data_IF_483814431177
#
_entry.id   IF_483814431177
#
_cell.length_a   1.000
_cell.length_b   1.000
_cell.length_c   1.000
_cell.angle_alpha   90.00
_cell.angle_beta   90.00
_cell.angle_gamma   90.00
#
_symmetry.space_group_name_H-M   'P 1'
#
loop_
_entity.id
_entity.type
_entity.pdbx_description
1 polymer ?
#
# COMPACT_ATOMS: atom_id res chain seq x y z
N UNK A 1 -33.32 23.84 28.53
CA UNK A 1 -32.29 23.23 27.89
C UNK A 1 -31.35 23.84 26.89
N UNK A 2 -30.21 24.37 26.93
CA UNK A 2 -29.81 24.98 25.84
C UNK A 2 -29.80 24.38 24.62
N UNK A 3 -30.21 24.25 23.36
CA UNK A 3 -29.99 23.29 21.95
C UNK A 3 -28.80 23.56 21.62
N UNK A 4 -27.82 22.63 21.94
CA UNK A 4 -26.55 23.08 21.48
C UNK A 4 -26.41 23.37 19.67
N UNK A 5 -25.50 23.68 19.23
CA UNK A 5 -25.80 23.95 17.67
C UNK A 5 -24.88 22.73 17.17
N UNK A 6 -25.17 22.53 15.96
CA UNK A 6 -24.79 21.49 14.96
C UNK A 6 -23.53 22.25 14.43
N UNK A 7 -22.19 21.42 14.47
CA UNK A 7 -20.95 21.64 13.93
C UNK A 7 -21.28 21.38 12.38
N UNK A 8 -21.15 22.96 11.26
CA UNK A 8 -21.02 23.12 9.87
C UNK A 8 -19.55 23.09 9.87
N UNK A 9 -19.40 22.68 8.04
CA UNK A 9 -17.98 22.96 7.53
C UNK A 9 -17.56 24.56 7.73
N UNK A 10 -18.68 25.80 7.42
CA UNK A 10 -18.32 27.31 8.07
C UNK A 10 -17.88 27.67 9.12
N UNK A 11 -18.39 26.66 10.31
CA UNK A 11 -17.95 26.89 12.02
C UNK A 11 -16.33 26.21 11.69
N UNK A 12 -15.93 25.29 10.68
CA UNK A 12 -14.82 24.50 10.89
C UNK A 12 -13.53 25.69 9.97
N UNK A 13 -14.18 26.54 9.21
CA UNK A 13 -13.77 27.04 8.24
C UNK A 13 -13.32 28.77 9.17
N UNK A 14 -14.20 28.82 10.03
CA UNK A 14 -13.77 30.45 11.27
C UNK A 14 -12.60 29.97 12.08
N UNK A 15 -12.32 28.28 12.32
CA UNK A 15 -11.48 28.53 12.78
C UNK A 15 -9.62 29.08 12.48
N UNK A 16 -8.94 29.20 13.39
CA UNK A 16 -7.62 29.65 13.18
C UNK A 16 -6.94 28.16 12.65
N UNK A 17 -5.94 28.82 11.11
CA UNK A 17 -5.53 27.90 10.88
C UNK A 17 -4.53 26.55 11.85
N UNK A 18 -3.87 27.13 12.51
CA UNK A 18 -3.01 26.51 13.45
C UNK A 18 -3.92 25.54 14.79
N UNK A 19 -5.48 25.97 14.79
CA UNK A 19 -6.24 25.90 15.78
C UNK A 19 -6.84 24.39 15.11
N UNK A 20 -7.31 24.92 13.81
CA UNK A 20 -7.94 24.11 12.98
C UNK A 20 -6.84 22.58 12.63
N UNK A 21 -5.00 22.49 12.27
CA UNK A 21 -4.55 21.73 12.10
C UNK A 21 -4.63 20.69 13.73
N UNK A 22 -4.49 21.16 14.46
CA UNK A 22 -3.88 20.45 15.87
C UNK A 22 -5.41 19.69 16.13
N UNK A 23 -6.61 20.58 15.80
CA UNK A 23 -7.93 20.02 15.82
C UNK A 23 -8.19 18.96 15.16
N UNK A 24 -7.45 18.89 13.76
CA UNK A 24 -7.47 17.53 12.89
C UNK A 24 -6.06 16.58 13.29
N UNK A 25 -5.42 16.70 13.52
CA UNK A 25 -4.65 15.68 14.36
C UNK A 25 -4.76 15.09 15.28
N UNK A 26 -5.61 16.03 16.30
CA UNK A 26 -6.14 15.50 17.30
C UNK A 26 -7.36 13.79 17.05
N UNK A 27 -7.93 14.14 16.20
CA UNK A 27 -9.37 13.59 15.84
C UNK A 27 -8.54 12.40 14.55
N UNK A 28 -7.52 13.03 13.47
CA UNK A 28 -6.45 11.61 12.96
C UNK A 28 -5.86 10.56 13.94
N UNK A 29 -5.57 10.99 15.26
CA UNK A 29 -5.11 9.98 16.34
C UNK A 29 -6.35 9.02 16.57
N UNK A 30 -7.58 9.66 16.86
CA UNK A 30 -8.38 8.85 17.05
C UNK A 30 -8.83 8.24 16.32
N UNK A 31 -8.75 8.10 14.59
CA UNK A 31 -9.59 7.10 13.99
C UNK A 31 -7.81 6.33 13.55
N UNK A 32 -6.50 6.76 13.87
CA UNK A 32 -5.97 5.79 13.62
C UNK A 32 -6.11 4.51 14.81
N UNK A 33 -5.89 5.20 16.56
CA UNK A 33 -6.44 3.97 16.86
C UNK A 33 -7.51 3.03 17.14
N UNK A 34 -8.55 3.64 15.54
CA UNK A 34 -9.93 3.18 15.47
C UNK A 34 -9.06 1.81 14.28
N UNK A 35 -8.11 2.28 13.44
CA UNK A 35 -7.77 1.20 12.40
C UNK A 35 -7.04 0.39 13.60
N UNK A 36 -6.10 0.22 14.21
CA UNK A 36 -5.35 -0.61 14.89
C UNK A 36 -6.30 -1.24 15.65
N UNK A 37 -7.29 -0.78 16.03
CA UNK A 37 -8.29 -1.89 16.98
C UNK A 37 -8.89 -2.30 16.27
N UNK A 38 -9.47 -2.07 15.00
CA UNK A 38 -10.54 -2.81 14.86
C UNK A 38 -9.90 -3.09 13.08
N UNK A 39 -10.01 -4.39 12.66
CA UNK A 39 -9.13 -4.97 11.59
C UNK A 39 -9.15 -4.36 10.38
N UNK A 40 -7.97 -4.28 9.13
CA UNK A 40 -8.08 -3.56 7.58
C UNK A 40 -10.02 -3.34 7.17
N UNK A 41 -10.38 -4.68 7.21
CA UNK A 41 -11.41 -4.70 6.91
C UNK A 41 -12.58 -4.19 7.29
N UNK A 42 -12.83 -3.63 8.35
CA UNK A 42 -14.00 -2.53 9.20
C UNK A 42 -13.23 -0.52 8.49
N UNK A 43 -14.79 0.01 7.49
CA UNK A 43 -14.58 1.43 7.06
C UNK A 43 -14.85 2.14 8.17
N UNK A 44 -14.24 3.49 8.31
CA UNK A 44 -15.12 4.64 8.98
C UNK A 44 -16.50 4.82 9.03
N UNK A 45 -16.98 4.86 7.63
CA UNK A 45 -18.40 4.59 7.59
C UNK A 45 -19.27 3.93 8.66
N UNK A 46 -18.42 2.51 8.06
CA UNK A 46 -19.31 1.64 8.99
C UNK A 46 -19.03 1.74 10.43
N UNK A 47 -18.53 1.94 11.04
CA UNK A 47 -17.87 2.46 12.49
C UNK A 47 -19.18 3.38 12.73
N UNK A 48 -19.39 4.42 11.91
CA UNK A 48 -20.32 5.32 12.42
C UNK A 48 -21.45 5.11 12.32
N UNK A 49 -21.92 4.55 11.69
CA UNK A 49 -23.01 4.36 11.19
C UNK A 49 -24.08 2.87 11.82
N UNK A 50 -22.98 2.25 12.15
CA UNK A 50 -23.14 0.38 13.18
C UNK A 50 -23.67 1.31 14.72
N UNK A 51 -24.75 1.23 14.45
CA UNK A 51 -26.01 0.36 15.66
C UNK A 51 -25.54 -0.56 16.05
N UNK A 52 -24.89 -0.80 17.24
CA UNK A 52 -24.22 -2.02 17.95
C UNK A 52 -25.27 -2.55 18.06
N UNK A 53 -26.41 -2.20 19.02
CA UNK A 53 -27.65 -2.50 19.50
C UNK A 53 -28.62 -3.39 18.36
N UNK A 54 -28.42 -2.76 17.27
CA UNK A 54 -29.29 -3.47 16.22
C UNK A 54 -28.42 -4.61 15.54
N UNK A 55 -27.53 -4.35 15.66
CA UNK A 55 -26.27 -5.54 14.94
C UNK A 55 -26.01 -6.63 16.22
N UNK A 56 -26.27 -6.73 17.41
CA UNK A 56 -26.54 -7.52 18.58
C UNK A 56 -27.99 -8.06 18.07
N UNK A 57 -29.22 -7.37 18.03
CA UNK A 57 -30.27 -8.37 18.32
C UNK A 57 -30.31 -8.98 16.75
N UNK A 58 -30.11 -8.38 15.65
CA UNK A 58 -29.81 -9.09 14.46
C UNK A 58 -29.21 -10.51 14.40
N UNK A 59 -27.88 -10.59 14.96
CA UNK A 59 -26.94 -11.79 15.27
C UNK A 59 -27.87 -12.77 16.44
N UNK A 60 -28.16 -12.27 17.13
CA UNK A 60 -29.03 -13.21 17.93
C UNK A 60 -30.12 -13.98 17.44
N UNK A 61 -31.22 -13.21 16.85
CA UNK A 61 -32.01 -13.48 16.46
C UNK A 61 -31.62 -14.63 15.01
N UNK A 62 -30.33 -14.08 14.34
CA UNK A 62 -29.89 -15.08 13.29
C UNK A 62 -29.56 -16.53 14.06
N UNK A 63 -28.70 -16.36 15.09
CA UNK A 63 -28.40 -17.42 15.82
C UNK A 63 -29.60 -17.87 16.23
N UNK A 64 -30.32 -17.97 16.67
CA UNK A 64 -31.31 -18.50 17.07
C UNK A 64 -32.43 -19.20 16.51
N UNK A 65 -32.55 -18.44 15.01
CA UNK A 65 -32.90 -19.47 13.80
C UNK A 65 -32.13 -20.25 13.25
N UNK A 66 -30.67 -20.28 13.29
CA UNK A 66 -30.35 -21.53 12.54
C UNK A 66 -29.92 -22.65 13.74
N UNK A 67 -30.25 -22.35 14.87
CA UNK A 67 -30.54 -23.83 15.68
C UNK A 67 -31.65 -23.38 16.72
N UNK A 68 -32.52 -23.90 16.73
CA UNK A 68 -33.15 -24.01 17.58
C UNK A 68 -33.35 -24.85 18.42
N UNK A 69 -32.61 -25.95 18.60
CA UNK A 69 -32.73 -26.79 19.70
C UNK A 69 -31.51 -26.33 21.13
N UNK A 70 -30.65 -25.30 20.60
CA UNK A 70 -29.24 -25.00 21.30
C UNK A 70 -29.85 -24.05 22.15
N UNK A 71 -29.60 -24.29 23.54
CA UNK A 71 -29.84 -23.53 24.87
C UNK A 71 -28.21 -22.32 24.67
N UNK A 72 -28.33 -21.52 23.85
CA UNK A 72 -27.92 -20.57 23.76
C UNK A 72 -27.89 -19.29 25.22
N UNK A 73 -28.30 -19.74 25.57
CA UNK A 73 -28.80 -18.49 27.35
C UNK A 73 -27.46 -18.74 28.05
N UNK A 74 -26.57 -19.75 28.02
CA UNK A 74 -25.55 -19.91 28.54
C UNK A 74 -24.14 -19.76 28.35
N UNK A 75 -24.01 -20.14 27.37
CA UNK A 75 -22.66 -20.39 26.40
C UNK A 75 -21.93 -19.38 25.60
N UNK A 76 -22.77 -18.50 25.04
CA UNK A 76 -22.16 -17.31 24.28
C UNK A 76 -22.45 -15.72 24.36
N UNK A 77 -23.85 -16.38 25.20
CA UNK A 77 -24.55 -14.60 25.97
C UNK A 77 -23.41 -13.68 26.58
N UNK A 78 -23.23 -14.16 27.58
CA UNK A 78 -22.12 -13.70 28.17
C UNK A 78 -20.57 -12.93 27.03
N UNK A 79 -20.23 -13.55 26.47
CA UNK A 79 -19.24 -13.40 25.34
C UNK A 79 -19.57 -12.31 24.51
N UNK A 80 -20.39 -12.62 23.51
CA UNK A 80 -21.13 -11.64 23.32
C UNK A 80 -21.41 -10.14 23.88
N UNK A 81 -22.23 -10.32 24.93
CA UNK A 81 -22.50 -9.49 25.48
C UNK A 81 -21.45 -8.53 26.06
N UNK A 82 -20.26 -8.99 26.42
CA UNK A 82 -18.95 -8.34 27.08
C UNK A 82 -18.55 -7.77 25.73
N UNK A 83 -18.15 -8.54 24.40
CA UNK A 83 -17.72 -7.50 23.31
C UNK A 83 -18.36 -6.62 22.48
N UNK A 84 -19.56 -7.26 22.88
CA UNK A 84 -20.69 -5.47 22.29
C UNK A 84 -20.79 -4.47 22.94
N UNK A 85 -20.65 -4.78 24.87
CA UNK A 85 -20.43 -3.99 25.52
C UNK A 85 -19.01 -2.98 25.42
N UNK A 86 -18.43 -3.90 25.52
CA UNK A 86 -16.89 -3.59 25.29
C UNK A 86 -16.74 -2.22 23.73
N UNK A 87 -17.55 -2.69 22.34
CA UNK A 87 -17.17 -1.78 21.64
C UNK A 87 -18.73 -0.68 21.76
N UNK A 88 -19.52 -0.71 22.18
CA UNK A 88 -20.57 0.35 22.64
C UNK A 88 -19.49 1.19 23.74
N UNK A 89 -19.18 0.99 24.86
CA UNK A 89 -18.32 1.67 25.60
C UNK A 89 -17.20 2.30 25.36
N UNK A 90 -16.73 1.94 24.15
CA UNK A 90 -15.43 2.61 23.50
C UNK A 90 -16.43 3.88 22.30
N UNK A 91 -17.06 3.29 21.89
CA UNK A 91 -18.20 4.73 20.77
C UNK A 91 -18.74 5.82 22.15
N UNK A 92 -18.78 5.37 23.03
CA UNK A 92 -19.18 6.61 23.90
C UNK A 92 -18.01 7.35 24.43
N UNK A 93 -16.76 6.97 24.73
CA UNK A 93 -15.17 7.12 25.07
C UNK A 93 -14.50 8.26 23.68
N UNK A 94 -15.23 7.36 22.94
CA UNK A 94 -14.96 8.60 21.71
C UNK A 94 -15.58 9.62 21.70
N UNK A 95 -16.88 9.32 22.03
CA UNK A 95 -17.55 10.58 21.53
C UNK A 95 -17.19 11.49 22.78
N UNK A 96 -16.99 11.41 23.92
CA UNK A 96 -16.89 12.08 25.06
C UNK A 96 -15.13 12.90 24.60
N UNK A 97 -13.94 11.79 24.21
CA UNK A 97 -12.94 12.53 23.77
C UNK A 97 -13.23 13.66 22.93
N UNK A 98 -14.23 13.36 21.86
CA UNK A 98 -14.13 14.53 20.72
C UNK A 98 -14.80 15.48 21.16
N UNK A 99 -15.79 15.53 22.37
CA UNK A 99 -16.07 16.29 23.14
C UNK A 99 -15.32 17.58 24.07
N UNK A 100 -14.30 17.05 24.69
CA UNK A 100 -13.46 17.49 25.10
C UNK A 100 -12.19 18.35 23.79
N UNK A 101 -11.88 17.52 22.51
CA UNK A 101 -11.48 18.18 21.73
C UNK A 101 -12.32 19.48 21.48
N UNK A 102 -13.20 19.19 21.11
CA UNK A 102 -14.09 20.61 20.87
C UNK A 102 -13.76 21.79 21.85
N UNK A 103 -14.42 21.14 22.96
CA UNK A 103 -14.15 22.35 24.23
C UNK A 103 -12.64 23.02 23.87
N UNK A 104 -11.45 21.86 23.92
CA UNK A 104 -10.14 22.36 24.11
C UNK A 104 -9.91 23.54 22.49
N UNK A 105 -10.63 22.99 21.35
CA UNK A 105 -10.69 24.04 20.13
C UNK A 105 -12.15 25.33 20.52
N UNK A 106 -12.35 25.76 21.25
CA UNK A 106 -13.64 26.63 21.00
C UNK A 106 -14.61 26.50 20.42
N UNK A 107 -14.72 24.92 20.39
CA UNK A 107 -16.24 24.25 19.97
C UNK A 107 -16.85 23.74 20.80
N UNK A 108 -16.75 24.36 22.06
CA UNK A 108 -17.71 23.79 23.69
C UNK A 108 -19.30 24.26 23.33
N UNK A 109 -19.93 24.86 22.40
CA UNK A 109 -21.07 25.58 22.20
C UNK A 109 -21.74 24.38 21.16
N UNK A 110 -20.95 23.53 20.44
CA UNK A 110 -21.43 22.94 19.18
C UNK A 110 -21.66 21.07 19.78
N UNK A 111 -22.84 20.57 19.33
CA UNK A 111 -22.74 19.40 19.31
C UNK A 111 -21.98 18.24 18.23
N UNK A 112 -20.85 17.96 19.07
CA UNK A 112 -19.78 17.14 18.41
C UNK A 112 -20.39 15.76 18.35
N UNK A 113 -20.23 15.08 17.40
CA UNK A 113 -20.61 14.10 17.17
C UNK A 113 -19.70 13.13 16.20
N UNK A 114 -19.95 11.61 15.86
CA UNK A 114 -19.20 10.84 15.47
C UNK A 114 -19.19 11.79 14.02
N UNK A 115 -20.24 11.95 13.41
CA UNK A 115 -20.49 12.68 12.13
C UNK A 115 -19.96 13.68 11.49
N UNK A 116 -19.36 14.21 12.91
CA UNK A 116 -18.31 15.52 13.10
C UNK A 116 -16.82 15.22 12.10
N UNK A 117 -16.23 13.95 12.69
CA UNK A 117 -15.22 13.60 12.17
C UNK A 117 -15.29 14.00 10.73
N UNK A 118 -16.21 13.12 9.98
CA UNK A 118 -16.28 13.38 8.49
C UNK A 118 -16.07 14.32 8.03
N UNK A 119 -17.12 15.24 8.65
CA UNK A 119 -16.97 16.90 8.45
C UNK A 119 -15.72 17.49 8.71
N UNK A 120 -14.55 16.97 9.99
CA UNK A 120 -13.04 17.44 10.10
C UNK A 120 -12.37 17.16 8.94
N UNK A 121 -12.66 15.90 8.31
CA UNK A 121 -11.72 15.11 7.28
C UNK A 121 -12.47 15.59 6.01
N UNK A 122 -13.41 15.98 5.76
CA UNK A 122 -14.05 16.57 4.42
C UNK A 122 -13.55 18.07 4.18
N UNK A 123 -13.77 19.35 5.71
CA UNK A 123 -12.86 20.16 5.73
C UNK A 123 -11.37 20.64 5.63
N UNK A 124 -10.71 19.37 5.94
CA UNK A 124 -9.25 19.20 6.27
C UNK A 124 -8.83 18.80 4.73
N UNK A 125 -9.36 18.15 3.87
CA UNK A 125 -9.70 17.79 2.28
C UNK A 125 -9.68 18.68 1.52
N UNK A 126 -10.65 19.98 1.93
CA UNK A 126 -11.14 20.64 1.26
C UNK A 126 -10.02 21.75 1.16
N UNK A 127 -9.62 22.34 3.00
CA UNK A 127 -8.54 23.08 3.27
C UNK A 127 -7.11 22.08 2.99
N UNK A 128 -6.93 20.95 2.26
CA UNK A 128 -5.76 20.40 1.85
C UNK A 128 -5.77 20.81 -0.02
N UNK A 129 -7.33 20.56 -0.45
CA UNK A 129 -7.06 21.19 -1.79
C UNK A 129 -7.02 22.79 -1.59
N UNK A 130 -7.26 23.65 -0.98
CA UNK A 130 -6.90 25.53 -0.67
C UNK A 130 -5.49 25.56 -0.22
N UNK A 131 -5.15 24.27 0.78
CA UNK A 131 -3.71 24.24 0.96
C UNK A 131 -2.60 23.71 -0.11
N UNK A 132 -3.31 23.40 -0.61
CA UNK A 132 -2.56 22.85 -2.47
C UNK A 132 -2.09 24.00 -3.03
N UNK A 133 -2.37 25.34 -2.37
CA UNK A 133 -2.17 26.22 -2.50
C UNK A 133 -0.73 26.42 -1.93
N UNK A 134 0.05 25.75 -1.40
CA UNK A 134 1.92 25.16 -1.43
C UNK A 134 2.26 25.16 -3.13
N UNK A 135 1.06 26.24 -4.02
CA UNK A 135 1.27 25.48 -5.50
C UNK A 135 2.65 25.99 -5.90
N UNK A 136 3.72 26.67 -4.80
CA UNK A 136 5.23 26.83 -5.47
C UNK A 136 5.48 25.48 -5.51
N UNK A 137 5.63 24.83 -4.25
CA UNK A 137 6.54 23.37 -4.27
C UNK A 137 5.68 22.03 -5.12
N UNK A 138 4.66 21.98 -5.20
CA UNK A 138 3.68 21.35 -6.06
C UNK A 138 3.85 21.72 -7.76
N UNK A 139 4.22 23.11 -7.89
CA UNK A 139 4.86 23.57 -9.54
C UNK A 139 5.91 23.36 -9.43
N UNK A 140 6.83 23.27 -8.43
CA UNK A 140 8.18 22.59 -8.54
C UNK A 140 8.65 21.26 -8.89
N UNK A 141 7.53 20.78 -8.34
CA UNK A 141 7.91 18.94 -8.39
C UNK A 141 7.32 18.51 -9.57
N UNK A 142 6.09 19.47 -9.95
CA UNK A 142 5.10 18.34 -11.08
C UNK A 142 6.25 18.78 -12.53
N UNK A 143 6.78 19.34 -13.05
CA UNK A 143 7.85 19.25 -14.21
C UNK A 143 8.43 17.96 -14.27
N UNK A 144 9.31 17.73 -13.63
CA UNK A 144 10.37 16.91 -12.67
C UNK A 144 9.23 15.18 -12.89
N UNK A 145 8.10 15.42 -12.14
CA UNK A 145 7.85 13.74 -12.07
C UNK A 145 6.45 14.12 -14.05
N UNK A 146 6.28 14.98 -14.40
CA UNK A 146 5.69 14.73 -15.73
C UNK A 146 6.90 14.18 -16.64
N UNK A 147 7.81 14.73 -16.81
CA UNK A 147 9.13 14.33 -17.61
C UNK A 147 9.79 13.05 -17.24
N UNK A 148 9.61 12.41 -16.13
CA UNK A 148 10.02 11.07 -15.59
C UNK A 148 9.20 9.97 -16.29
N UNK A 149 7.79 10.40 -15.96
CA UNK A 149 6.39 9.76 -16.65
C UNK A 149 6.83 9.98 -18.42
N UNK A 150 6.98 10.69 -18.81
CA UNK A 150 7.09 10.69 -20.23
C UNK A 150 8.55 9.97 -20.42
N UNK A 151 9.56 10.37 -20.43
CA UNK A 151 10.71 9.32 -20.05
C UNK A 151 10.75 7.67 -20.40
N UNK A 152 10.06 7.37 -19.27
CA UNK A 152 9.63 6.02 -19.35
C UNK A 152 8.17 5.42 -19.67
N UNK A 153 7.59 6.52 -20.21
CA UNK A 153 6.03 5.86 -20.86
C UNK A 153 5.41 5.33 -19.36
N UNK A 154 5.43 5.94 -18.11
CA UNK A 154 4.44 5.46 -17.45
C UNK A 154 3.31 6.00 -17.41
N UNK A 155 1.96 5.14 -16.77
CA UNK A 155 0.89 5.57 -16.99
C UNK A 155 1.08 6.90 -15.65
N UNK A 156 0.22 8.10 -16.26
CA UNK A 156 0.15 9.27 -14.94
C UNK A 156 -1.19 10.19 -15.11
N UNK A 157 -1.47 9.51 -14.13
CA UNK A 157 -3.19 9.76 -13.24
C UNK A 157 -2.81 10.66 -12.40
N UNK A 158 -4.12 12.22 -12.10
CA UNK A 158 -3.85 12.78 -11.24
C UNK A 158 -3.43 12.59 -9.63
N UNK A 159 -4.27 11.24 -9.38
CA UNK A 159 -4.25 10.53 -8.29
C UNK A 159 -2.71 10.08 -7.67
N UNK A 160 -2.45 9.35 -9.17
CA UNK A 160 -0.96 8.85 -8.80
C UNK A 160 0.01 9.96 -8.69
N UNK A 161 0.19 11.09 -9.36
CA UNK A 161 0.96 12.39 -8.91
C UNK A 161 0.33 12.67 -7.70
N UNK A 162 -0.23 12.60 -7.32
CA UNK A 162 -0.70 13.21 -5.81
C UNK A 162 -0.16 12.46 -4.72
N UNK A 163 -0.25 11.11 -5.00
CA UNK A 163 0.43 10.29 -4.00
C UNK A 163 1.98 10.18 -3.90
N UNK A 164 2.50 9.95 -5.18
CA UNK A 164 3.88 10.82 -5.58
C UNK A 164 4.18 11.75 -4.80
N UNK A 165 3.22 12.80 -4.77
CA UNK A 165 4.25 14.27 -4.04
C UNK A 165 3.73 14.11 -2.95
N UNK A 166 2.88 13.27 -2.28
CA UNK A 166 2.52 13.54 -0.70
C UNK A 166 3.85 12.64 -0.16
N UNK A 167 4.47 11.44 -0.59
CA UNK A 167 5.79 10.81 -0.33
C UNK A 167 7.28 11.95 -0.56
N UNK A 168 6.96 13.04 -1.44
CA UNK A 168 7.99 13.77 -2.06
C UNK A 168 7.96 14.40 -0.62
N UNK A 169 6.46 15.59 -0.48
CA UNK A 169 6.52 16.09 0.71
C UNK A 169 6.98 16.19 2.22
N UNK A 170 6.41 14.39 2.34
CA UNK A 170 7.27 13.65 3.26
C UNK A 170 8.33 13.40 3.69
N UNK A 171 9.31 12.95 2.83
CA UNK A 171 10.75 13.16 2.50
C UNK A 171 11.24 14.67 2.75
N UNK A 172 10.89 15.49 2.15
CA UNK A 172 11.13 17.07 1.66
C UNK A 172 11.06 17.57 3.58
N UNK A 173 10.18 17.57 4.00
CA UNK A 173 9.58 17.97 5.29
C UNK A 173 10.74 17.44 6.21
N UNK A 174 11.07 16.67 6.38
CA UNK A 174 12.18 15.89 7.36
C UNK A 174 13.49 15.68 7.14
N UNK A 175 13.90 16.10 6.03
CA UNK A 175 15.22 17.44 5.77
C UNK A 175 15.49 17.93 6.77
N UNK A 176 16.57 18.14 7.70
CA UNK A 176 16.99 19.68 7.78
C UNK A 176 17.36 20.19 7.39
N UNK A 177 17.54 21.48 7.60
CA UNK A 177 17.64 22.47 6.25
C UNK A 177 19.77 22.83 5.77
N UNK A 178 19.23 21.52 5.74
CA UNK A 178 21.07 21.33 4.56
C UNK A 178 20.25 21.11 2.96
N UNK A 179 20.81 22.74 2.45
CA UNK A 179 20.81 23.26 1.21
C UNK A 179 20.40 22.32 -0.02
N UNK A 180 21.16 21.31 0.12
CA UNK A 180 21.98 20.05 -0.63
C UNK A 180 20.33 19.59 -0.87
N UNK A 181 20.40 18.61 0.20
CA UNK A 181 19.36 17.54 0.22
C UNK A 181 17.78 18.56 -0.07
N UNK A 182 17.25 19.83 0.35
CA UNK A 182 16.43 20.39 -0.47
C UNK A 182 16.46 20.55 -1.67
N UNK A 183 17.40 20.47 -2.33
CA UNK A 183 17.43 20.75 -3.94
C UNK A 183 16.74 20.26 -4.72
N UNK A 184 15.26 21.30 -4.92
CA UNK A 184 14.48 20.13 -6.02
C UNK A 184 14.72 19.07 -7.14
N UNK A 185 15.31 19.18 -7.77
CA UNK A 185 15.78 19.19 -9.01
C UNK A 185 16.74 17.80 -8.63
N UNK A 186 17.29 17.82 -7.52
CA UNK A 186 18.19 16.60 -7.48
C UNK A 186 17.04 15.84 -6.07
N UNK A 187 16.67 15.93 -5.87
CA UNK A 187 15.53 15.46 -4.57
C UNK A 187 14.40 14.81 -5.22
N UNK A 188 13.94 15.28 -6.42
CA UNK A 188 12.57 14.83 -7.18
C UNK A 188 12.77 13.53 -8.01
N UNK A 189 13.82 13.59 -8.48
CA UNK A 189 13.79 11.83 -9.38
C UNK A 189 13.94 11.11 -8.62
N UNK A 190 14.68 11.22 -7.34
CA UNK A 190 15.72 10.08 -6.41
C UNK A 190 13.80 9.98 -5.65
N UNK A 191 12.72 10.79 -5.17
CA UNK A 191 11.62 10.19 -4.63
C UNK A 191 10.63 9.64 -5.65
N UNK A 192 10.36 10.30 -6.88
CA UNK A 192 9.51 9.69 -7.76
C UNK A 192 9.94 8.14 -8.18
N UNK A 193 11.54 8.21 -8.51
CA UNK A 193 12.06 6.69 -8.59
C UNK A 193 11.54 5.63 -7.31
N UNK A 194 11.51 6.28 -5.99
CA UNK A 194 11.12 5.65 -4.78
C UNK A 194 9.66 5.20 -5.10
N UNK A 195 9.16 6.15 -5.41
CA UNK A 195 7.52 5.95 -5.43
C UNK A 195 7.33 4.58 -6.35
N UNK A 196 7.86 4.70 -7.21
CA UNK A 196 7.77 3.77 -8.60
C UNK A 196 7.97 3.10 -8.32
N UNK A 197 9.29 2.48 -7.44
CA UNK A 197 9.74 1.20 -7.16
C UNK A 197 9.00 0.50 -5.95
N UNK A 198 7.86 1.30 -5.24
CA UNK A 198 7.21 1.04 -4.57
C UNK A 198 5.62 0.61 -4.85
N UNK A 199 5.55 1.15 -6.52
CA UNK A 199 4.17 0.86 -6.99
C UNK A 199 4.21 -0.44 -7.82
N UNK A 200 5.67 -0.90 -7.80
CA UNK A 200 5.98 -2.05 -8.60
C UNK A 200 6.56 -1.69 -9.93
N UNK A 201 6.64 -0.31 -10.16
CA UNK A 201 7.17 -0.28 -11.71
C UNK A 201 8.72 -0.84 -12.14
N UNK A 202 8.93 -0.82 -13.35
CA UNK A 202 10.31 -1.63 -13.39
C UNK A 202 11.04 -0.39 -14.19
N UNK A 203 11.67 0.33 -12.90
CA UNK A 203 12.74 1.24 -13.41
C UNK A 203 14.10 0.73 -12.69
N UNK A 204 14.98 1.21 -13.03
CA UNK A 204 16.60 0.88 -12.35
C UNK A 204 16.81 2.47 -12.62
N UNK A 205 18.06 2.33 -11.07
CA UNK A 205 18.52 3.73 -10.56
C UNK A 205 19.93 4.02 -11.94
N UNK A 206 20.33 2.91 -12.33
CA UNK A 206 21.06 3.03 -13.99
C UNK A 206 20.49 3.82 -14.38
N UNK A 207 19.20 3.68 -15.41
CA UNK A 207 18.05 4.18 -16.20
C UNK A 207 17.65 5.51 -15.97
N UNK A 208 17.38 5.38 -14.82
CA UNK A 208 16.99 7.14 -14.17
C UNK A 208 18.15 8.34 -13.69
N UNK A 209 19.63 7.60 -13.55
CA UNK A 209 20.80 8.30 -13.38
C UNK A 209 21.06 8.40 -15.05
N UNK A 210 20.65 7.75 -16.56
CA UNK A 210 21.61 7.85 -17.54
C UNK A 210 20.22 9.46 -17.87
N UNK A 211 19.02 8.43 -18.09
CA UNK A 211 18.29 9.38 -18.59
C UNK A 211 17.85 10.80 -18.21
N UNK A 212 17.86 10.89 -16.93
CA UNK A 212 17.80 12.43 -16.50
C UNK A 212 19.32 13.31 -16.41
N UNK A 213 20.26 12.56 -17.04
CA UNK A 213 21.54 13.30 -16.86
C UNK A 213 21.74 13.54 -15.25
N UNK A 214 22.06 12.41 -14.35
CA UNK A 214 22.20 13.17 -13.27
C UNK A 214 23.31 12.62 -12.75
N UNK A 215 24.10 13.16 -12.08
CA UNK A 215 25.25 12.79 -11.11
C UNK A 215 25.15 11.65 -10.19
N UNK A 216 25.91 10.35 -10.48
CA UNK A 216 25.85 9.00 -9.84
C UNK A 216 25.78 9.02 -8.39
N UNK A 217 26.78 10.25 -8.02
CA UNK A 217 27.46 9.95 -6.42
C UNK A 217 26.09 10.35 -5.97
N UNK A 218 25.68 11.77 -6.19
CA UNK A 218 24.68 12.49 -5.58
C UNK A 218 23.39 11.54 -5.49
N UNK A 219 23.08 11.12 -6.62
CA UNK A 219 22.15 10.41 -6.60
C UNK A 219 21.83 9.28 -5.81
N UNK A 220 23.11 8.60 -5.65
CA UNK A 220 23.23 7.62 -4.84
C UNK A 220 22.97 8.31 -3.20
N UNK A 221 23.59 9.03 -2.91
CA UNK A 221 23.62 9.59 -1.55
C UNK A 221 22.32 10.31 -1.10
N UNK A 222 21.70 11.01 -2.07
CA UNK A 222 20.09 11.50 -1.84
C UNK A 222 19.57 10.00 -1.66
N UNK A 223 19.14 9.15 -2.12
CA UNK A 223 18.34 8.22 -1.96
C UNK A 223 18.76 7.47 -0.62
N UNK A 224 19.90 6.95 -0.08
CA UNK A 224 20.75 6.76 0.51
C UNK A 224 19.78 7.48 1.75
N UNK A 225 19.97 9.12 1.90
CA UNK A 225 19.46 10.15 3.08
C UNK A 225 17.98 9.77 2.74
N UNK A 226 17.33 9.65 1.90
CA UNK A 226 15.64 9.69 1.43
C UNK A 226 15.32 8.98 2.67
N UNK A 227 16.04 6.98 1.93
CA UNK A 227 15.40 5.81 2.46
C UNK A 227 15.40 6.21 4.58
N UNK A 228 17.25 6.78 5.12
CA UNK A 228 17.22 7.20 6.21
C UNK A 228 15.81 8.01 7.01
N UNK A 229 15.45 9.08 6.26
CA UNK A 229 14.09 9.65 6.61
C UNK A 229 12.52 9.30 6.25
N UNK A 230 12.99 8.04 5.57
CA UNK A 230 11.40 7.34 4.92
C UNK A 230 11.78 6.08 5.30
N UNK A 231 11.91 5.04 6.27
CA UNK A 231 12.38 4.35 6.41
C UNK A 231 11.16 2.42 5.95
N UNK A 232 10.02 3.59 5.91
CA UNK A 232 8.68 2.69 5.08
C UNK A 232 8.73 2.10 3.66
N UNK A 233 9.50 2.68 3.20
CA UNK A 233 10.28 2.45 1.55
C UNK A 233 10.86 0.70 1.41
N UNK A 234 12.14 0.74 3.00
CA UNK A 234 12.49 -0.86 2.99
C UNK A 234 11.14 -1.67 3.54
N UNK A 235 9.99 -1.08 4.00
CA UNK A 235 9.12 -2.20 4.65
C UNK A 235 7.76 -2.51 3.63
N UNK A 236 8.14 -2.05 2.32
CA UNK A 236 7.35 -2.61 1.39
C UNK A 236 6.71 -3.92 1.00
N UNK A 237 5.60 -4.16 0.90
CA UNK A 237 5.28 -5.31 0.74
C UNK A 237 6.20 -6.30 -1.01
N UNK A 238 7.23 -6.66 -0.65
CA UNK A 238 7.80 -7.07 -2.22
C UNK A 238 6.83 -8.25 -2.50
N UNK A 239 6.30 -9.08 -1.50
CA UNK A 239 5.37 -10.21 -2.08
C UNK A 239 4.47 -9.31 -3.34
N UNK A 240 3.89 -9.00 -2.92
CA UNK A 240 2.71 -7.86 -3.62
C UNK A 240 3.02 -7.21 -4.80
N UNK A 241 4.45 -6.67 -4.58
CA UNK A 241 5.17 -6.22 -5.67
C UNK A 241 5.37 -6.80 -7.08
N UNK A 242 6.02 -8.12 -6.68
CA UNK A 242 6.07 -9.47 -7.82
C UNK A 242 5.13 -9.62 -7.81
N UNK A 243 3.57 -9.40 -7.21
CA UNK A 243 2.56 -10.05 -8.20
C UNK A 243 2.43 -9.04 -8.79
N UNK A 244 2.24 -7.83 -8.84
CA UNK A 244 2.28 -6.83 -9.68
C UNK A 244 2.85 -6.62 -11.26
N UNK A 245 3.91 -7.02 -11.12
CA UNK A 245 4.87 -7.46 -11.77
C UNK A 245 4.90 -8.65 -12.86
N UNK A 246 3.88 -9.45 -12.31
CA UNK A 246 3.46 -10.96 -13.02
C UNK A 246 2.05 -10.38 -13.26
N UNK A 247 1.30 -9.64 -12.80
CA UNK A 247 -0.32 -9.34 -13.54
C UNK A 247 0.52 -8.63 -14.56
N UNK A 248 1.12 -7.43 -14.81
CA UNK A 248 1.51 -6.50 -15.90
C UNK A 248 1.96 -7.43 -16.95
N UNK A 249 3.01 -8.50 -16.65
CA UNK A 249 3.29 -9.53 -18.07
C UNK A 249 2.05 -10.06 -18.28
N UNK A 250 1.32 -10.72 -17.47
CA UNK A 250 0.38 -11.11 -17.83
C UNK A 250 -0.47 -10.38 -19.01
N UNK A 251 -0.84 -8.82 -18.70
CA UNK A 251 -1.67 -7.91 -19.48
C UNK A 251 -0.81 -7.87 -20.85
N UNK A 252 0.73 -7.29 -20.98
CA UNK A 252 1.55 -7.36 -21.86
C UNK A 252 1.61 -8.26 -22.98
N UNK A 253 1.92 -9.65 -22.47
CA UNK A 253 1.61 -10.23 -23.30
C UNK A 253 0.56 -11.72 -23.59
N UNK A 254 -0.57 -11.26 -22.77
CA UNK A 254 -1.91 -11.55 -23.52
C UNK A 254 -2.12 -13.68 -22.66
N UNK A 255 -1.42 -13.52 -21.59
CA UNK A 255 -1.72 -14.62 -20.91
C UNK A 255 -2.65 -14.85 -20.17
N UNK A 256 -3.17 -16.43 -20.20
CA UNK A 256 -4.56 -16.70 -19.78
C UNK A 256 -4.71 -16.67 -18.38
N UNK A 257 -6.18 -16.46 -18.05
CA UNK A 257 -6.23 -16.44 -16.23
C UNK A 257 -5.59 -17.97 -15.37
N UNK A 258 -5.90 -18.58 -15.85
CA UNK A 258 -4.99 -20.02 -15.54
C UNK A 258 -3.39 -19.72 -15.22
N UNK A 259 -2.91 -18.75 -16.29
CA UNK A 259 -1.06 -18.58 -16.03
C UNK A 259 -1.35 -17.90 -14.89
N UNK A 260 -2.07 -16.72 -14.66
CA UNK A 260 -2.15 -16.23 -13.48
C UNK A 260 -2.04 -17.17 -12.46
N UNK A 261 -3.23 -17.93 -11.95
CA UNK A 261 -3.49 -18.89 -11.17
C UNK A 261 -2.09 -19.60 -10.70
N UNK A 262 -1.64 -20.55 -11.95
CA UNK A 262 -0.13 -21.47 -11.05
C UNK A 262 0.56 -20.14 -11.04
N UNK A 263 0.83 -19.14 -11.83
CA UNK A 263 2.29 -17.90 -11.25
C UNK A 263 1.98 -17.76 -9.75
N UNK A 264 0.62 -17.22 -9.28
CA UNK A 264 0.78 -17.31 -8.21
C UNK A 264 0.94 -18.75 -7.17
N UNK A 265 0.71 -19.91 -7.49
CA UNK A 265 0.97 -20.62 -6.71
C UNK A 265 2.34 -21.04 -6.48
N UNK A 266 3.01 -21.26 -7.80
CA UNK A 266 4.26 -20.96 -7.69
C UNK A 266 5.18 -19.93 -6.93
N UNK A 267 4.76 -18.69 -7.14
CA UNK A 267 5.18 -17.23 -6.21
C UNK A 267 5.13 -18.03 -4.45
N UNK A 268 3.55 -18.48 -3.82
CA UNK A 268 3.50 -18.71 -3.03
C UNK A 268 4.05 -19.52 -2.10
N UNK A 269 4.67 -20.58 -3.18
CA UNK A 269 5.24 -21.73 -3.11
C UNK A 269 6.98 -21.64 -2.50
N UNK A 270 7.31 -20.83 -3.19
CA UNK A 270 8.74 -21.00 -3.09
C UNK A 270 9.19 -19.73 -3.04
N UNK A 271 8.62 -18.53 -2.57
CA UNK A 271 8.94 -17.48 -1.94
C UNK A 271 10.10 -17.10 -1.00
N UNK A 272 10.18 -18.21 0.06
CA UNK A 272 11.13 -18.20 0.69
C UNK A 272 12.16 -18.38 0.57
N UNK A 273 12.51 -19.36 -0.90
CA UNK A 273 13.51 -19.95 -1.80
C UNK A 273 14.42 -18.53 -2.40
N UNK A 274 13.52 -18.05 -3.31
CA UNK A 274 13.13 -17.32 -4.08
C UNK A 274 13.51 -15.58 -3.70
N UNK A 275 12.96 -15.30 -2.36
CA UNK A 275 12.83 -13.47 -2.32
C UNK A 275 14.04 -13.01 -1.76
N UNK A 276 15.08 -13.17 -2.01
CA UNK A 276 16.59 -13.54 -1.60
C UNK A 276 17.06 -12.16 -2.74
N UNK A 277 16.20 -11.97 -3.75
CA UNK A 277 16.86 -11.24 -4.63
C UNK A 277 15.81 -9.69 -4.93
N UNK A 278 16.32 -9.28 -6.25
CA UNK A 278 15.23 -8.19 -6.41
C UNK A 278 13.76 -8.71 -7.40
N UNK A 279 12.89 -7.68 -6.75
CA UNK A 279 11.33 -8.19 -7.20
C UNK A 279 11.10 -8.53 -8.36
N UNK A 280 12.01 -7.86 -9.75
CA UNK A 280 11.87 -8.09 -10.91
C UNK A 280 12.59 -9.58 -11.61
N UNK A 281 13.12 -9.78 -10.46
CA UNK A 281 13.89 -11.18 -10.78
C UNK A 281 13.24 -12.68 -10.15
N UNK A 282 12.58 -11.65 -9.13
CA UNK A 282 11.76 -13.31 -8.90
C UNK A 282 10.20 -13.23 -9.75
N UNK A 283 9.56 -12.20 -10.13
CA UNK A 283 8.74 -11.79 -10.91
C UNK A 283 8.95 -12.73 -12.41
N UNK A 284 10.36 -12.80 -13.36
CA UNK A 284 10.50 -13.22 -14.28
C UNK A 284 10.77 -14.54 -13.79
N UNK A 285 11.58 -15.01 -12.78
CA UNK A 285 11.80 -16.58 -12.46
C UNK A 285 10.46 -17.40 -12.63
N UNK A 286 9.23 -16.32 -11.91
CA UNK A 286 8.17 -17.13 -11.63
C UNK A 286 7.31 -17.18 -12.91
N UNK A 287 7.60 -16.47 -13.66
CA UNK A 287 6.66 -16.57 -15.07
C UNK A 287 7.33 -17.30 -15.75
N UNK A 288 8.66 -17.80 -15.72
CA UNK A 288 9.44 -18.76 -16.62
C UNK A 288 8.59 -19.52 -16.80
N UNK A 289 8.66 -20.19 -15.21
CA UNK A 289 8.50 -21.69 -14.19
C UNK A 289 7.09 -21.82 -14.92
N UNK A 290 6.19 -21.25 -14.61
CA UNK A 290 4.96 -20.72 -15.37
C UNK A 290 4.74 -21.34 -16.80
N UNK A 291 5.44 -20.62 -17.32
CA UNK A 291 6.00 -20.74 -19.12
C UNK A 291 6.06 -22.51 -19.09
N UNK A 292 6.87 -23.51 -18.17
CA UNK A 292 7.69 -24.38 -18.62
C UNK A 292 6.74 -24.92 -17.80
N UNK A 293 5.47 -25.02 -16.94
CA UNK A 293 4.67 -26.12 -16.19
C UNK A 293 3.49 -26.30 -17.38
N UNK A 294 3.46 -25.16 -18.13
CA UNK A 294 2.04 -24.66 -18.86
C UNK A 294 2.48 -24.90 -20.47
N UNK A 295 3.64 -25.39 -20.78
CA UNK A 295 4.36 -25.75 -21.75
C UNK A 295 4.13 -24.77 -23.23
N UNK A 296 4.40 -23.44 -22.90
CA UNK A 296 4.22 -22.32 -23.44
C UNK A 296 5.52 -21.90 -23.91
N UNK A 297 5.88 -21.46 -25.09
CA UNK A 297 7.12 -21.58 -25.92
C UNK A 297 7.22 -20.13 -26.18
N UNK A 298 6.04 -19.24 -26.68
CA UNK A 298 5.65 -17.52 -26.93
C UNK A 298 5.50 -17.00 -26.03
N UNK A 299 5.23 -16.06 -25.84
CA UNK A 299 7.00 -15.23 -26.17
C UNK A 299 8.24 -15.88 -25.68
N UNK A 300 9.08 -15.54 -26.50
CA UNK A 300 10.37 -16.25 -25.86
C UNK A 300 10.61 -15.89 -24.76
N UNK A 301 11.12 -16.83 -23.90
CA UNK A 301 11.90 -15.96 -22.20
C UNK A 301 12.52 -14.71 -22.50
N UNK A 302 13.67 -14.16 -23.17
CA UNK A 302 14.49 -13.41 -23.25
C UNK A 302 13.63 -12.13 -23.76
N UNK A 303 12.30 -12.11 -23.63
CA UNK A 303 11.29 -11.06 -24.12
C UNK A 303 10.20 -11.02 -22.96
N UNK A 304 10.39 -11.86 -21.96
CA UNK A 304 10.00 -12.10 -20.40
C UNK A 304 10.93 -11.05 -19.90
N UNK A 305 12.21 -11.56 -20.17
CA UNK A 305 13.52 -10.82 -19.62
C UNK A 305 13.34 -9.36 -19.74
N UNK A 306 13.72 -9.21 -21.12
CA UNK A 306 13.80 -7.38 -21.57
C UNK A 306 12.52 -6.83 -20.86
N UNK A 307 11.19 -7.44 -20.62
CA UNK A 307 10.01 -6.37 -20.45
C UNK A 307 10.35 -5.71 -18.87
N UNK A 308 10.90 -7.09 -17.74
CA UNK A 308 11.33 -6.84 -16.41
C UNK A 308 12.63 -6.44 -16.36
N UNK A 309 13.59 -5.68 -17.23
CA UNK A 309 15.21 -5.20 -17.22
C UNK A 309 15.77 -5.81 -16.48
N UNK A 310 15.90 -7.50 -16.67
CA UNK A 310 16.58 -8.46 -16.42
C UNK A 310 17.40 -9.04 -16.98
N UNK A 311 18.51 -9.65 -16.45
CA UNK A 311 19.31 -10.56 -17.75
C UNK A 311 18.36 -12.15 -17.94
N UNK A 312 18.89 -12.81 -18.76
CA UNK A 312 18.60 -14.34 -18.71
C UNK A 312 19.41 -15.29 -17.78
N UNK A 313 20.87 -14.81 -17.27
CA UNK A 313 21.67 -15.45 -16.63
C UNK A 313 21.39 -14.88 -14.90
N UNK A 314 20.49 -13.94 -14.83
CA UNK A 314 19.99 -13.63 -13.32
C UNK A 314 18.85 -14.95 -13.13
N UNK A 315 17.61 -15.04 -13.97
CA UNK A 315 17.04 -16.19 -13.83
C UNK A 315 17.35 -17.64 -13.68
N UNK A 316 18.25 -18.09 -14.79
CA UNK A 316 18.80 -19.08 -14.75
C UNK A 316 20.19 -19.63 -12.97
N UNK A 317 20.16 -18.00 -12.85
CA UNK A 317 21.17 -18.61 -11.31
C UNK A 317 19.95 -18.75 -10.45
N UNK A 318 18.76 -18.19 -10.41
CA UNK A 318 17.60 -18.07 -9.48
C UNK A 318 17.74 -19.09 -9.53
N UNK A 319 17.13 -20.10 -10.66
CA UNK A 319 16.75 -21.50 -10.90
C UNK A 319 17.22 -22.67 -10.28
N UNK A 320 18.79 -22.44 -10.92
CA UNK A 320 19.97 -23.17 -10.26
C UNK A 320 20.23 -23.25 -9.20
N UNK A 321 20.29 -22.27 -8.44
CA UNK A 321 21.00 -22.04 -7.05
C UNK A 321 19.91 -21.86 -5.98
N UNK A 322 18.89 -21.24 -5.99
CA UNK A 322 17.42 -21.00 -5.19
C UNK A 322 16.89 -22.23 -5.28
N UNK A 323 16.30 -23.67 -6.21
CA UNK A 323 15.67 -24.15 -6.69
C UNK A 323 16.36 -25.19 -6.47
N UNK A 324 17.23 -25.76 -7.16
CA UNK A 324 17.56 -27.23 -7.46
C UNK A 324 18.78 -27.43 -6.43
N UNK A 325 20.01 -26.98 -6.67
CA UNK A 325 21.42 -26.44 -5.51
C UNK A 325 20.65 -26.62 -4.14
N UNK A 326 20.08 -25.55 -3.93
CA UNK A 326 19.72 -25.51 -2.51
C UNK A 326 19.00 -26.92 -2.08
N UNK A 327 17.97 -27.56 -3.01
CA UNK A 327 16.96 -28.63 -2.45
C UNK A 327 17.80 -30.21 -2.91
N UNK A 328 19.03 -29.54 -3.06
CA UNK A 328 20.03 -31.10 -3.43
C UNK A 328 19.30 -31.89 -4.31
N UNK A 329 18.68 -31.04 -5.24
CA UNK A 329 18.04 -31.74 -7.17
C UNK A 329 18.82 -31.80 -8.18
N UNK A 330 19.75 -33.34 -8.12
CA UNK A 330 20.64 -33.50 -9.23
C UNK A 330 20.37 -33.18 -10.41
N UNK A 331 20.90 -33.50 -11.54
CA UNK A 331 20.36 -32.77 -12.77
C UNK A 331 20.00 -32.10 -13.87
N UNK A 332 19.87 -30.57 -12.68
CA UNK A 332 19.66 -29.40 -13.62
C UNK A 332 20.95 -28.85 -14.24
N UNK A 333 21.28 -28.52 -15.83
CA UNK A 333 22.21 -27.99 -16.71
C UNK A 333 21.63 -26.55 -17.01
N UNK A 334 20.74 -26.36 -17.59
CA UNK A 334 20.24 -24.99 -18.08
C UNK A 334 19.09 -25.15 -18.06
N UNK A 335 17.66 -23.72 -18.26
CA UNK A 335 16.16 -23.94 -18.17
C UNK A 335 15.87 -24.61 -19.34
N UNK A 336 16.85 -24.81 -20.53
CA UNK A 336 16.11 -25.37 -21.45
C UNK A 336 16.52 -26.75 -22.03
N UNK A 337 17.53 -27.08 -20.71
CA UNK A 337 18.15 -28.24 -21.27
C UNK A 337 17.13 -29.61 -20.18
N UNK A 338 16.89 -29.07 -18.83
CA UNK A 338 16.07 -29.32 -18.27
C UNK A 338 14.63 -28.95 -17.89
N UNK A 339 13.90 -28.64 -18.97
CA UNK A 339 12.68 -28.22 -18.92
C UNK A 339 11.63 -29.09 -18.26
N UNK A 340 12.12 -30.50 -19.02
CA UNK A 340 11.17 -31.27 -18.29
C UNK A 340 11.42 -31.87 -16.51
N UNK A 341 12.40 -31.87 -16.17
CA UNK A 341 12.82 -31.70 -14.49
C UNK A 341 12.29 -30.51 -13.86
N UNK A 342 12.09 -29.43 -14.24
CA UNK A 342 11.89 -28.41 -13.41
C UNK A 342 10.38 -28.61 -13.50
N UNK A 343 9.96 -29.23 -14.57
CA UNK A 343 7.76 -29.43 -14.94
C UNK A 343 7.61 -30.14 -13.79
N UNK A 344 7.84 -31.51 -14.03
CA UNK A 344 8.13 -32.16 -12.73
C UNK A 344 8.11 -31.81 -11.28
N UNK A 345 9.06 -31.10 -11.17
CA UNK A 345 9.37 -30.79 -9.96
C UNK A 345 8.61 -29.42 -9.44
N UNK A 346 7.94 -28.45 -10.29
CA UNK A 346 7.16 -27.78 -9.79
C UNK A 346 5.76 -28.14 -9.92
N UNK A 347 5.55 -29.10 -10.50
CA UNK A 347 3.90 -29.84 -10.40
C UNK A 347 4.05 -30.65 -9.20
N UNK A 348 4.78 -31.42 -8.88
CA UNK A 348 4.57 -31.88 -7.57
C UNK A 348 4.56 -31.38 -6.25
N UNK A 349 4.81 -30.16 -6.79
CA UNK A 349 5.37 -29.20 -5.33
C UNK A 349 3.75 -28.03 -5.18
N UNK A 350 3.17 -27.59 -6.36
CA UNK A 350 2.15 -26.79 -6.16
C UNK A 350 0.23 -27.45 -6.12
N UNK A 351 -0.32 -26.95 -5.32
CA UNK A 351 -1.33 -27.62 -5.94
C UNK A 351 -1.88 -26.45 -6.12
N UNK A 352 -2.55 -26.92 -7.33
CA UNK A 352 -3.50 -26.17 -8.26
C UNK A 352 -4.71 -26.92 -8.49
#
# INVERSE_FOLDING_TARGET
MNSKKLITKTTLYSLPVTQFNELFQDVSRIINNLKTRYTHTFSLQEFIDTDYTLLFQNRVSALTKAYPDLNYEKLNKDKLLREFRDKKDYKIKIIEKLQEIGKKYGLGEYDITLNSISLILEADSEKQDVNLRNGELFSEFEPFYNELMAIFNFPSSLEFKLECYDLFQNIYNKFKVERFYKNLKKLSPVVIFMFLKMKGYNITMKNLIHQMKLDETEVRRLFRRSIEVYPEYLKKNRKLIVQNQIRSIIDTFQFSEEFGVISEAILDKFWVLLSSTTESVVAGTVCILTMIVMDIKNPPKSEICRSLGITQSAMNYQIKNKLFEKLHIPGFKTINSSRELIKEFIKKNIDV
#
